data_IF_663790396188
#
_entry.id   IF_663790396188
#
_cell.length_a   1.000
_cell.length_b   1.000
_cell.length_c   1.000
_cell.angle_alpha   90.00
_cell.angle_beta   90.00
_cell.angle_gamma   90.00
#
_symmetry.space_group_name_H-M   'P 1'
#
loop_
_entity.id
_entity.type
_entity.pdbx_description
1 polymer ?
#
# COMPACT_ATOMS: atom_id res chain seq x y z
N UNK A 1 -27.48 -5.10 -15.11
CA UNK A 1 -27.32 -6.63 -14.95
C UNK A 1 -27.65 -7.24 -15.99
N UNK A 2 -27.63 -7.11 -17.60
CA UNK A 2 -27.62 -7.53 -18.74
C UNK A 2 -25.70 -7.95 -18.52
N UNK A 3 -24.79 -6.86 -17.95
CA UNK A 3 -23.33 -7.58 -18.06
C UNK A 3 -23.21 -8.59 -16.97
N UNK A 4 -23.60 -8.69 -15.85
CA UNK A 4 -23.81 -9.57 -14.60
C UNK A 4 -24.10 -10.52 -15.68
N UNK A 5 -24.99 -10.83 -16.21
CA UNK A 5 -25.96 -12.63 -16.74
C UNK A 5 -24.54 -12.77 -18.01
N UNK A 6 -24.02 -11.56 -18.33
CA UNK A 6 -23.27 -12.05 -19.74
C UNK A 6 -22.06 -12.74 -18.56
N UNK A 7 -21.85 -12.27 -17.41
CA UNK A 7 -20.38 -13.13 -16.86
C UNK A 7 -20.80 -14.23 -16.85
N UNK A 8 -21.80 -14.34 -16.21
CA UNK A 8 -22.34 -16.32 -15.92
C UNK A 8 -22.45 -17.12 -17.31
N UNK A 9 -23.03 -16.45 -18.33
CA UNK A 9 -23.32 -16.86 -19.59
C UNK A 9 -22.14 -17.64 -19.99
N UNK A 10 -20.98 -16.75 -19.80
CA UNK A 10 -19.60 -17.25 -20.02
C UNK A 10 -18.93 -17.86 -19.10
N UNK A 11 -19.46 -18.17 -18.34
CA UNK A 11 -19.18 -18.86 -16.81
C UNK A 11 -17.83 -18.21 -16.04
N UNK A 12 -17.76 -17.26 -16.28
CA UNK A 12 -16.41 -16.39 -15.60
C UNK A 12 -17.38 -16.16 -13.78
N UNK A 13 -18.59 -16.07 -13.87
CA UNK A 13 -19.33 -15.67 -12.39
C UNK A 13 -20.42 -16.84 -12.67
N UNK A 14 -20.19 -17.61 -11.11
CA UNK A 14 -21.36 -19.18 -10.90
C UNK A 14 -22.35 -18.00 -10.36
N UNK A 15 -22.25 -17.37 -9.46
CA UNK A 15 -23.53 -16.71 -8.41
C UNK A 15 -23.64 -14.86 -8.47
N UNK A 16 -24.33 -14.19 -8.63
CA UNK A 16 -24.33 -13.08 -7.26
C UNK A 16 -25.27 -13.21 -6.31
N UNK A 17 -24.93 -12.44 -5.25
CA UNK A 17 -26.11 -11.69 -4.37
C UNK A 17 -25.87 -10.24 -3.81
N UNK A 18 -26.92 -9.87 -3.13
CA UNK A 18 -27.31 -8.02 -2.82
C UNK A 18 -26.80 -8.32 -1.38
N UNK A 19 -26.06 -8.10 -0.77
CA UNK A 19 -26.15 -7.78 0.96
C UNK A 19 -26.26 -6.02 1.59
N UNK A 20 -26.58 -6.32 2.40
CA UNK A 20 -26.43 -5.22 3.21
C UNK A 20 -24.71 -4.60 3.27
N UNK A 21 -24.73 -3.54 3.42
CA UNK A 21 -23.43 -3.10 3.58
C UNK A 21 -22.83 -2.73 4.99
N UNK A 22 -22.54 -3.42 5.91
CA UNK A 22 -21.87 -3.14 7.16
C UNK A 22 -20.55 -2.11 6.94
N UNK A 23 -20.63 -1.32 7.07
CA UNK A 23 -19.49 -0.28 7.41
C UNK A 23 -18.60 0.01 8.87
N UNK A 24 -17.05 -0.35 8.66
CA UNK A 24 -16.69 -0.56 9.76
C UNK A 24 -15.98 0.81 10.01
N UNK A 25 -16.83 1.67 10.78
CA UNK A 25 -16.30 2.98 10.52
C UNK A 25 -15.40 3.12 12.25
N UNK A 26 -15.37 2.79 12.70
CA UNK A 26 -14.33 2.66 14.17
C UNK A 26 -13.32 2.56 13.67
N UNK A 27 -12.77 1.56 12.88
CA UNK A 27 -11.53 1.08 12.11
C UNK A 27 -10.96 2.32 11.30
N UNK A 28 -11.73 2.45 10.56
CA UNK A 28 -11.45 3.72 10.09
C UNK A 28 -11.08 5.56 10.70
N UNK A 29 -11.44 5.37 11.92
CA UNK A 29 -11.09 6.53 12.76
C UNK A 29 -12.27 7.22 12.93
N UNK A 30 -13.38 7.17 12.69
CA UNK A 30 -14.90 7.32 12.80
C UNK A 30 -15.52 7.94 11.50
N UNK A 31 -17.17 8.03 11.90
CA UNK A 31 -18.52 8.35 10.94
C UNK A 31 -17.73 9.51 10.50
N UNK A 32 -17.12 10.69 11.20
CA UNK A 32 -16.71 11.71 10.51
C UNK A 32 -16.13 11.95 9.27
N UNK A 33 -15.09 10.97 9.28
CA UNK A 33 -13.88 10.71 8.35
C UNK A 33 -13.89 9.62 7.25
N UNK A 34 -14.80 9.02 7.51
CA UNK A 34 -15.04 7.34 6.46
C UNK A 34 -15.37 7.65 5.57
N UNK A 35 -16.30 8.12 5.01
CA UNK A 35 -16.10 8.58 3.37
C UNK A 35 -14.55 8.69 2.72
N UNK A 36 -13.45 9.72 3.95
CA UNK A 36 -12.40 9.69 2.89
C UNK A 36 -11.65 8.28 2.98
N UNK A 37 -11.90 7.62 4.05
CA UNK A 37 -11.55 5.67 3.78
C UNK A 37 -11.73 5.37 2.57
N UNK A 38 -13.21 5.45 2.42
CA UNK A 38 -13.88 5.16 1.09
C UNK A 38 -13.35 5.74 -0.27
N UNK A 39 -12.94 6.75 -0.50
CA UNK A 39 -12.48 7.06 -1.08
C UNK A 39 -10.83 6.73 -1.41
N UNK A 40 -10.27 6.56 -0.35
CA UNK A 40 -9.02 5.61 -0.28
C UNK A 40 -8.84 4.26 -0.94
N UNK A 41 -10.31 3.53 -0.61
CA UNK A 41 -10.53 2.02 -1.66
C UNK A 41 -11.08 2.25 -2.83
N UNK A 42 -11.37 2.86 -3.23
CA UNK A 42 -12.00 3.31 -4.39
C UNK A 42 -10.40 2.91 -5.29
N UNK A 43 -10.19 4.02 -4.96
CA UNK A 43 -8.45 4.02 -5.80
C UNK A 43 -7.46 3.04 -5.68
N UNK A 44 -7.55 2.20 -4.55
CA UNK A 44 -6.84 1.56 -4.27
C UNK A 44 -7.35 0.34 -5.40
N UNK A 45 -8.72 0.08 -5.45
CA UNK A 45 -9.01 -0.88 -6.54
C UNK A 45 -8.93 -0.11 -8.18
N UNK A 46 -9.06 1.07 -8.03
CA UNK A 46 -8.61 1.41 -9.77
C UNK A 46 -6.90 1.50 -9.88
N UNK A 47 -6.10 0.99 -9.17
CA UNK A 47 -4.82 0.63 -8.97
C UNK A 47 -4.49 -0.44 -9.32
N UNK A 48 -5.25 -1.25 -8.87
CA UNK A 48 -5.03 -2.62 -8.94
C UNK A 48 -5.85 -3.26 -9.98
N UNK A 49 -6.77 -2.74 -10.57
CA UNK A 49 -7.18 -3.15 -11.73
C UNK A 49 -6.73 -2.48 -12.68
N UNK A 50 -6.11 -1.25 -12.80
CA UNK A 50 -5.34 -0.11 -13.54
C UNK A 50 -3.95 -1.50 -14.17
N UNK A 51 -3.39 -1.72 -12.74
CA UNK A 51 -1.95 -2.46 -13.03
C UNK A 51 -2.02 -4.05 -13.82
N UNK A 52 -3.33 -4.64 -13.11
CA UNK A 52 -3.60 -5.97 -13.98
C UNK A 52 -4.09 -5.88 -15.37
N UNK A 53 -4.34 -4.63 -15.80
CA UNK A 53 -4.70 -4.67 -17.44
C UNK A 53 -3.29 -4.01 -18.05
N UNK A 54 -2.53 -3.96 -17.33
CA UNK A 54 -1.04 -3.54 -18.31
C UNK A 54 -0.74 -4.63 -19.30
N UNK A 55 -0.18 -4.27 -20.43
CA UNK A 55 -0.04 -5.65 -21.77
C UNK A 55 0.98 -6.35 -20.93
N UNK A 56 1.96 -5.74 -20.39
CA UNK A 56 3.17 -6.96 -19.75
C UNK A 56 2.50 -6.95 -18.71
N UNK A 57 2.69 -8.56 -18.63
CA UNK A 57 2.45 -9.74 -17.76
C UNK A 57 2.85 -9.00 -16.62
N UNK A 58 1.47 -9.11 -15.41
CA UNK A 58 1.70 -8.88 -13.69
C UNK A 58 1.92 -10.29 -14.05
N UNK A 59 3.32 -10.53 -12.93
CA UNK A 59 4.21 -11.48 -12.68
C UNK A 59 4.48 -11.22 -11.27
N UNK A 60 4.44 -12.16 -10.49
CA UNK A 60 4.84 -12.23 -9.03
C UNK A 60 5.50 -10.86 -8.37
N UNK A 61 6.82 -10.66 -9.46
CA UNK A 61 7.82 -9.90 -8.81
C UNK A 61 7.68 -8.05 -9.02
N UNK A 62 6.40 -8.02 -10.23
CA UNK A 62 5.96 -6.80 -10.33
C UNK A 62 4.83 -6.50 -9.40
N UNK A 63 4.20 -7.39 -9.26
CA UNK A 63 2.80 -7.44 -7.91
C UNK A 63 3.62 -7.18 -6.83
N UNK A 64 4.86 -7.63 -6.44
CA UNK A 64 5.65 -7.55 -4.96
C UNK A 64 5.88 -5.99 -4.86
N UNK A 65 6.40 -5.45 -6.59
CA UNK A 65 7.06 -4.50 -6.49
C UNK A 65 6.19 -3.30 -6.39
N UNK A 66 4.84 -3.71 -7.14
CA UNK A 66 3.64 -2.30 -6.46
C UNK A 66 3.01 -2.47 -5.28
N UNK A 67 3.11 -4.01 -4.68
CA UNK A 67 3.18 -3.80 -3.46
C UNK A 67 3.87 -3.14 -2.28
N UNK A 68 4.82 -2.84 -2.35
CA UNK A 68 6.35 -2.52 -1.60
C UNK A 68 5.66 -0.87 -1.67
N UNK A 69 5.71 -0.33 -2.85
CA UNK A 69 5.39 0.74 -3.52
C UNK A 69 4.37 1.52 -2.67
N UNK A 70 2.90 0.86 -3.08
CA UNK A 70 2.31 1.84 -2.22
C UNK A 70 1.78 1.82 -0.61
N UNK A 71 2.51 0.39 -0.11
CA UNK A 71 2.52 -0.16 1.07
C UNK A 71 3.60 1.28 1.83
N UNK A 72 4.26 1.85 1.14
CA UNK A 72 5.79 2.45 1.60
C UNK A 72 4.90 3.85 1.49
N UNK A 73 4.23 4.30 0.15
CA UNK A 73 4.08 5.52 -0.19
C UNK A 73 2.59 5.47 0.92
N UNK A 74 1.61 4.63 1.43
CA UNK A 74 0.76 5.14 2.21
C UNK A 74 1.37 5.78 3.93
N UNK A 75 2.49 4.81 3.83
CA UNK A 75 2.94 5.24 5.27
C UNK A 75 3.55 6.86 5.59
N UNK A 76 4.46 6.86 4.15
CA UNK A 76 4.95 8.35 3.74
C UNK A 76 4.13 9.18 3.65
N UNK A 77 2.83 8.87 3.35
CA UNK A 77 1.77 9.85 3.46
C UNK A 77 0.98 10.65 5.06
N UNK A 78 0.78 9.48 6.04
CA UNK A 78 1.19 9.50 7.38
C UNK A 78 1.91 10.62 7.83
N UNK A 79 3.49 10.95 7.01
CA UNK A 79 4.75 11.71 7.58
C UNK A 79 5.51 10.96 7.64
N UNK A 80 5.72 9.54 7.47
CA UNK A 80 6.66 8.49 8.16
C UNK A 80 7.81 8.61 7.60
N UNK A 81 8.83 8.72 7.87
CA UNK A 81 10.11 8.71 7.49
C UNK A 81 10.38 7.46 7.01
N UNK A 82 11.61 6.74 5.81
CA UNK A 82 11.60 5.46 5.52
C UNK A 82 12.55 5.08 7.11
N UNK A 83 13.06 5.73 8.11
CA UNK A 83 13.38 5.49 9.54
C UNK A 83 12.60 5.27 10.34
N UNK A 84 11.54 5.41 10.26
CA UNK A 84 10.09 5.22 11.35
C UNK A 84 9.05 4.51 10.72
N UNK A 85 9.52 4.51 9.17
CA UNK A 85 8.57 2.82 8.35
C UNK A 85 9.78 1.52 9.07
N UNK A 86 10.44 1.79 9.12
CA UNK A 86 11.55 0.74 9.35
C UNK A 86 11.61 0.23 10.68
N UNK A 87 10.57 1.38 11.58
CA UNK A 87 10.52 0.93 13.00
C UNK A 87 8.86 0.17 12.95
N UNK A 88 8.24 0.83 12.61
CA UNK A 88 6.52 0.64 12.11
C UNK A 88 7.13 -1.09 11.74
N UNK A 89 7.76 -1.52 10.72
CA UNK A 89 7.86 -2.66 9.84
C UNK A 89 7.94 -3.57 11.09
N UNK A 90 9.66 -3.71 11.80
CA UNK A 90 10.14 -4.69 12.52
C UNK A 90 8.86 -4.56 13.90
N UNK A 91 7.97 -4.03 14.05
CA UNK A 91 6.99 -4.39 14.96
C UNK A 91 5.93 -5.90 14.45
N UNK A 92 6.13 -5.40 13.07
CA UNK A 92 5.27 -6.26 12.06
C UNK A 92 5.88 -7.80 11.88
N UNK A 93 6.64 -7.81 11.37
CA UNK A 93 8.06 -8.79 10.89
C UNK A 93 9.19 -8.70 11.24
N UNK A 94 9.11 -10.04 11.25
CA UNK A 94 10.33 -10.78 11.99
C UNK A 94 12.09 -10.51 11.17
N UNK A 95 12.88 -9.94 11.41
CA UNK A 95 14.02 -9.34 10.34
C UNK A 95 14.45 -10.76 9.72
N UNK A 96 14.60 -12.10 9.85
CA UNK A 96 15.08 -13.16 9.39
C UNK A 96 13.84 -13.78 8.33
N UNK A 97 12.67 -13.37 8.35
CA UNK A 97 11.68 -13.29 7.21
C UNK A 97 11.77 -13.24 5.61
N UNK A 98 11.33 -13.99 4.95
CA UNK A 98 11.98 -13.93 3.16
C UNK A 98 12.87 -13.44 3.17
N UNK A 99 14.20 -13.59 3.83
CA UNK A 99 15.33 -12.89 3.50
C UNK A 99 16.03 -13.31 2.17
N UNK A 100 15.47 -14.78 1.82
CA UNK A 100 16.45 -14.95 0.71
C UNK A 100 15.58 -14.92 -0.50
N UNK A 101 14.33 -14.50 -0.73
CA UNK A 101 13.41 -14.01 -1.52
C UNK A 101 13.93 -12.66 -1.56
N UNK A 102 13.67 -11.82 -0.94
CA UNK A 102 14.44 -10.42 -0.51
C UNK A 102 15.88 -10.11 -1.80
N UNK A 103 16.61 -11.39 -0.95
CA UNK A 103 17.99 -11.44 -1.91
C UNK A 103 18.08 -11.52 -3.38
N UNK A 104 17.12 -12.24 -3.93
CA UNK A 104 17.06 -12.38 -5.62
C UNK A 104 16.90 -11.18 -6.10
N UNK A 105 16.42 -10.08 -5.98
CA UNK A 105 15.80 -9.18 -6.67
C UNK A 105 16.19 -7.54 -5.77
N UNK A 106 16.76 -7.85 -4.73
CA UNK A 106 17.61 -6.92 -3.64
C UNK A 106 17.70 -5.25 -5.16
N UNK A 107 18.38 -5.11 -5.60
CA UNK A 107 18.92 -4.14 -6.36
C UNK A 107 17.37 -3.53 -6.44
N UNK A 108 16.08 -4.31 -7.21
CA UNK A 108 14.91 -3.81 -8.09
C UNK A 108 14.36 -3.34 -6.99
N UNK A 109 13.87 -3.90 -6.10
CA UNK A 109 13.61 -3.53 -4.38
C UNK A 109 14.11 -2.29 -4.25
N UNK A 110 15.08 -1.93 -4.10
CA UNK A 110 15.95 -0.99 -3.25
C UNK A 110 15.43 0.61 -4.53
N UNK A 111 15.95 -0.25 -5.83
CA UNK A 111 16.03 0.91 -6.77
C UNK A 111 14.35 1.37 -6.69
N UNK A 112 13.22 0.84 -6.45
CA UNK A 112 11.55 0.75 -6.41
C UNK A 112 11.26 2.14 -5.14
N UNK A 113 12.09 1.42 -3.80
CA UNK A 113 12.20 2.28 -2.60
C UNK A 113 12.88 3.43 -2.50
N UNK A 114 14.28 3.26 -3.17
CA UNK A 114 14.72 5.07 -3.24
C UNK A 114 14.12 6.35 -4.29
N UNK A 115 13.80 5.51 -5.27
CA UNK A 115 12.83 6.12 -6.04
C UNK A 115 11.13 6.33 -5.47
N UNK A 116 10.24 6.22 -4.44
CA UNK A 116 9.43 6.24 -4.11
C UNK A 116 9.65 7.34 -2.92
N UNK A 117 10.62 7.10 -2.25
CA UNK A 117 10.98 8.36 -1.07
C UNK A 117 11.34 9.69 -2.29
N UNK A 118 12.13 9.46 -3.56
CA UNK A 118 12.15 10.90 -3.85
C UNK A 118 11.02 11.19 -4.78
N UNK A 119 9.73 10.92 -4.54
CA UNK A 119 8.79 11.14 -5.48
C UNK A 119 8.97 10.82 -6.97
N UNK A 120 9.78 10.01 -7.50
CA UNK A 120 10.20 10.33 -9.42
C UNK A 120 9.32 8.83 -9.93
N UNK A 121 8.03 8.58 -9.74
CA UNK A 121 6.79 7.51 -9.69
C UNK A 121 6.57 7.78 -11.69
N UNK A 122 7.39 8.42 -12.43
CA UNK A 122 7.37 7.90 -13.81
C UNK A 122 8.04 7.43 -14.20
N UNK A 123 9.10 7.18 -13.39
CA UNK A 123 10.30 5.77 -13.76
C UNK A 123 10.04 4.95 -13.51
N UNK A 124 8.84 4.16 -12.61
CA UNK A 124 8.78 2.94 -12.17
C UNK A 124 7.53 2.24 -12.48
N UNK A 125 6.16 3.52 -13.42
CA UNK A 125 5.45 3.14 -13.43
C UNK A 125 4.44 3.56 -14.95
N UNK A 126 4.12 2.40 -16.18
CA UNK A 126 3.37 3.35 -17.40
C UNK A 126 2.37 4.51 -16.47
N UNK A 127 2.18 4.85 -17.47
CA UNK A 127 1.02 5.80 -17.72
C UNK A 127 0.03 4.81 -18.13
N UNK A 128 -0.98 4.63 -17.94
CA UNK A 128 -1.85 5.22 -16.57
C UNK A 128 -1.89 5.15 -15.46
N UNK A 129 -1.10 4.08 -15.02
CA UNK A 129 -1.44 3.62 -13.39
C UNK A 129 -0.31 4.91 -12.59
N UNK A 130 0.67 4.93 -13.44
CA UNK A 130 1.52 6.39 -12.31
C UNK A 130 0.63 7.60 -12.03
N UNK A 131 -0.90 7.71 -12.98
CA UNK A 131 -1.61 9.25 -12.34
C UNK A 131 -2.95 8.52 -11.28
N UNK A 132 -2.78 7.10 -11.55
CA UNK A 132 -3.80 6.78 -10.38
C UNK A 132 -2.74 6.37 -9.13
N UNK A 133 -1.73 6.37 -9.05
CA UNK A 133 -0.89 6.23 -7.90
C UNK A 133 -0.87 7.66 -7.15
N UNK A 134 -0.53 8.48 -8.19
CA UNK A 134 -0.29 9.84 -7.61
C UNK A 134 -1.93 10.54 -6.58
N UNK A 135 -2.80 10.35 -7.47
CA UNK A 135 -4.43 10.37 -6.90
C UNK A 135 -4.14 9.89 -5.79
N UNK A 136 -4.43 8.58 -5.56
CA UNK A 136 -4.21 7.92 -4.66
C UNK A 136 -3.44 8.29 -3.24
N UNK A 137 -2.00 8.94 -3.72
CA UNK A 137 -1.30 9.43 -2.68
C UNK A 137 -1.55 10.65 -2.00
N UNK A 138 -2.21 11.99 -2.79
CA UNK A 138 -2.90 13.14 -2.67
C UNK A 138 -4.43 12.80 -1.87
N UNK A 139 -4.99 11.73 -2.24
CA UNK A 139 -6.24 11.32 -1.47
C UNK A 139 -6.15 10.67 -0.12
N UNK A 140 -4.63 10.11 0.10
CA UNK A 140 -4.54 9.41 1.32
C UNK A 140 -3.90 11.00 2.05
N UNK A 141 -3.14 11.74 1.44
CA UNK A 141 -2.74 13.16 2.59
C UNK A 141 -3.81 14.02 3.14
N UNK A 142 -5.17 14.27 2.03
CA UNK A 142 -6.03 14.63 2.64
C UNK A 142 -7.08 13.88 3.61
N UNK A 143 -6.78 12.55 3.64
CA UNK A 143 -7.14 11.48 4.70
C UNK A 143 -6.69 11.87 5.47
N UNK A 144 -5.16 11.71 6.12
CA UNK A 144 -4.47 12.48 6.95
C UNK A 144 -5.00 13.58 7.86
N UNK A 145 -5.04 14.77 6.99
CA UNK A 145 -5.38 16.09 7.30
C UNK A 145 -6.28 15.66 8.62
N UNK A 146 -7.42 15.36 7.89
CA UNK A 146 -8.03 14.59 9.02
C UNK A 146 -8.02 14.15 9.75
N UNK A 147 -7.83 13.12 9.93
CA UNK A 147 -7.03 12.27 11.41
C UNK A 147 -6.65 13.25 12.18
N UNK A 148 -5.16 13.74 11.87
CA UNK A 148 -4.45 14.54 12.73
C UNK A 148 -5.40 15.33 13.31
N UNK A 149 -6.50 16.57 12.71
CA UNK A 149 -7.62 17.20 13.17
C UNK A 149 -8.22 16.55 14.09
N UNK A 150 -9.06 15.73 14.31
CA UNK A 150 -9.99 14.55 14.73
C UNK A 150 -9.32 13.82 16.01
N UNK A 151 -7.90 13.80 15.94
CA UNK A 151 -6.60 13.19 17.16
C UNK A 151 -6.54 14.01 17.98
N UNK A 152 -6.19 15.10 17.49
CA UNK A 152 -5.78 16.89 18.26
C UNK A 152 -7.39 16.90 19.20
N UNK A 153 -8.31 16.43 18.85
CA UNK A 153 -10.04 17.29 19.31
C UNK A 153 -9.96 15.50 20.01
N UNK A 154 -9.31 14.68 20.26
CA UNK A 154 -9.71 13.34 20.74
C UNK A 154 -10.99 12.58 20.11
N UNK A 155 -11.26 12.97 19.01
CA UNK A 155 -12.07 12.39 18.64
C UNK A 155 -11.95 11.32 17.72
N UNK A 156 -10.86 10.88 17.13
CA UNK A 156 -10.59 9.99 16.31
C UNK A 156 -10.58 8.29 17.26
N UNK A 157 -11.36 7.32 16.40
CA UNK A 157 -11.81 6.95 17.40
C UNK A 157 -10.85 5.04 16.86
N UNK A 158 -9.65 5.49 17.00
CA UNK A 158 -8.72 4.21 16.08
C UNK A 158 -7.32 5.04 16.60
N UNK A 159 -6.72 4.36 16.91
CA UNK A 159 -5.41 4.74 17.12
C UNK A 159 -4.60 4.99 15.10
N UNK A 160 -3.65 6.05 14.86
CA UNK A 160 -3.05 5.91 13.48
C UNK A 160 -2.34 5.03 13.14
N UNK A 161 -1.36 4.17 13.91
CA UNK A 161 -1.20 3.55 13.63
C UNK A 161 -1.63 2.03 13.22
N UNK A 162 -2.94 1.53 13.91
CA UNK A 162 -4.17 1.00 13.58
C UNK A 162 -4.79 0.99 12.03
N UNK A 163 -5.09 2.46 11.60
CA UNK A 163 -5.54 3.10 10.45
C UNK A 163 -4.86 2.87 9.24
N UNK A 164 -3.44 2.96 9.61
CA UNK A 164 -2.08 2.53 8.55
C UNK A 164 -2.34 0.77 8.15
N UNK A 165 -2.23 0.33 9.13
CA UNK A 165 -2.52 -1.08 8.93
C UNK A 165 -3.63 -1.70 8.41
N UNK A 166 -4.72 -1.09 8.67
CA UNK A 166 -5.74 -1.40 8.29
C UNK A 166 -6.13 -0.81 6.60
N UNK A 167 -5.42 0.30 6.33
CA UNK A 167 -5.52 0.81 4.77
C UNK A 167 -4.38 -0.24 4.15
N UNK A 168 -3.34 -0.26 4.73
CA UNK A 168 -2.39 -1.80 4.16
C UNK A 168 -2.78 -3.39 3.69
N UNK A 169 -3.79 -3.54 5.03
CA UNK A 169 -4.10 -4.58 4.23
C UNK A 169 -5.32 -4.60 3.62
N UNK A 170 -5.64 -3.91 3.84
CA UNK A 170 -7.61 -3.83 2.60
C UNK A 170 -6.39 -3.40 0.94
N UNK A 171 -5.65 -2.80 0.97
CA UNK A 171 -4.71 -2.71 -0.30
C UNK A 171 -4.34 -4.03 -0.62
N UNK A 172 -3.37 -4.64 0.16
CA UNK A 172 -3.11 -5.89 0.16
C UNK A 172 -4.22 -7.08 -0.10
N UNK A 173 -5.15 -7.50 0.29
CA UNK A 173 -6.62 -8.09 0.31
C UNK A 173 -6.64 -7.93 -1.31
N UNK A 174 -6.67 -6.74 -1.78
CA UNK A 174 -7.20 -6.24 -3.06
C UNK A 174 -5.95 -6.71 -4.26
N UNK A 175 -4.79 -6.14 -4.06
CA UNK A 175 -3.71 -6.89 -4.68
C UNK A 175 -3.68 -8.26 -4.55
N UNK A 176 -3.33 -8.79 -3.58
CA UNK A 176 -2.53 -10.21 -3.55
C UNK A 176 -4.05 -11.81 -3.43
N UNK A 177 -4.81 -11.14 -2.93
CA UNK A 177 -6.13 -12.02 -2.14
C UNK A 177 -5.65 -13.35 -1.32
N UNK A 178 -4.17 -12.81 -0.68
CA UNK A 178 -3.35 -13.88 0.40
C UNK A 178 -2.48 -13.13 0.75
N UNK A 179 -2.88 -13.54 2.43
CA UNK A 179 -2.01 -13.19 3.64
C UNK A 179 -0.92 -13.60 3.37
N UNK A 180 -0.42 -14.56 2.83
CA UNK A 180 1.26 -15.00 2.63
C UNK A 180 1.87 -14.10 1.97
N UNK A 181 1.06 -13.63 0.74
CA UNK A 181 2.26 -12.25 -0.02
C UNK A 181 2.11 -11.05 0.47
N UNK A 182 0.77 -10.65 1.07
CA UNK A 182 1.02 -9.55 2.15
C UNK A 182 2.26 -9.17 3.24
N UNK A 183 2.01 -10.52 3.86
CA UNK A 183 3.17 -10.85 4.70
C UNK A 183 5.05 -11.02 3.94
N UNK A 184 5.03 -11.11 2.27
CA UNK A 184 5.74 -11.78 1.78
C UNK A 184 6.60 -9.89 1.26
N UNK A 185 5.46 -9.35 0.95
CA UNK A 185 5.33 -7.81 0.98
C UNK A 185 6.40 -7.04 2.03
N UNK A 186 5.80 -7.20 3.05
CA UNK A 186 5.82 -6.16 4.40
C UNK A 186 7.34 -6.55 4.55
N UNK A 187 7.78 -7.51 4.76
CA UNK A 187 9.11 -8.38 4.95
C UNK A 187 10.15 -7.94 3.62
N UNK A 188 9.57 -7.63 2.19
CA UNK A 188 10.20 -7.08 1.31
C UNK A 188 10.96 -5.57 1.63
N UNK A 189 9.63 -4.70 2.08
CA UNK A 189 9.62 -3.64 2.24
C UNK A 189 10.82 -3.06 3.16
N UNK A 190 10.46 -3.78 4.56
CA UNK A 190 11.25 -3.45 5.42
C UNK A 190 12.94 -4.29 5.35
N UNK A 191 13.08 -5.10 4.66
CA UNK A 191 14.57 -5.51 4.33
C UNK A 191 15.09 -4.15 3.29
N UNK A 192 14.55 -3.69 2.14
CA UNK A 192 14.73 -2.32 1.56
C UNK A 192 15.03 -1.51 2.42
N UNK A 193 14.07 -0.76 3.45
CA UNK A 193 14.51 -0.01 4.20
C UNK A 193 15.64 0.19 4.63
N UNK A 194 15.79 -1.40 5.96
CA UNK A 194 16.99 -1.48 6.46
C UNK A 194 18.06 -0.84 5.78
N UNK A 195 18.15 -1.53 4.49
CA UNK A 195 19.32 -1.34 3.99
C UNK A 195 19.58 0.19 2.93
N UNK A 196 18.36 0.27 3.07
CA UNK A 196 18.73 1.72 2.61
C UNK A 196 19.25 2.87 3.45
N UNK A 197 18.35 2.52 4.62
CA UNK A 197 18.63 3.30 6.33
C UNK A 197 20.21 3.10 6.46
N UNK A 198 20.89 1.83 6.55
CA UNK A 198 22.33 1.48 6.86
C UNK A 198 23.55 2.51 5.85
N UNK A 199 22.88 2.36 4.33
CA UNK A 199 23.71 3.25 3.59
C UNK A 199 23.52 4.44 3.50
N UNK A 200 22.42 5.16 3.91
CA UNK A 200 22.15 6.37 4.48
C UNK A 200 23.03 6.85 5.76
N UNK A 201 23.31 5.87 6.77
CA UNK A 201 23.72 6.24 8.24
C UNK A 201 25.23 6.03 7.72
N UNK A 202 26.16 5.06 6.98
CA UNK A 202 27.42 4.91 6.57
C UNK A 202 27.84 6.17 5.56
N UNK A 203 27.45 6.75 4.89
CA UNK A 203 27.29 8.05 3.90
C UNK A 203 27.86 9.19 5.06
N UNK A 204 26.48 9.44 6.01
CA UNK A 204 26.74 10.41 6.75
C UNK A 204 27.92 10.65 8.03
N UNK A 205 28.30 9.51 8.49
CA UNK A 205 29.50 9.08 9.20
C UNK A 205 30.60 9.43 8.33
N UNK A 206 30.67 9.48 7.41
CA UNK A 206 32.05 9.51 6.17
C UNK A 206 32.23 10.87 6.12
N UNK A 207 31.31 11.72 5.87
CA UNK A 207 31.06 13.07 5.67
C UNK A 207 31.35 14.04 6.65
N UNK A 208 31.77 13.31 7.56
CA UNK A 208 31.87 13.99 9.31
C UNK A 208 33.67 14.01 9.45
#
# INVERSE_FOLDING_TARGET
MTEIQNLIDDGVLITYSLCPYERDLERYGGPQIYEDAENVFCLNSNIVASFFLLPTEANELKTIHLGIYVISDIMSAFGLTLKQQEVVLNSIVHPKEHRDFYRKNRSRYIECIEAADLRLTENLFTTPLSTVLREHFETVCKYVVKIELLDSQMQLCNSKQDIIYSLIHMFCNRLFQDSRFERYALAVLRHCIHDINQKRAKLYTLNK
#
